data_IF_507347589842
#
_entry.id   IF_507347589842
#
_cell.length_a   1.000
_cell.length_b   1.000
_cell.length_c   1.000
_cell.angle_alpha   90.00
_cell.angle_beta   90.00
_cell.angle_gamma   90.00
#
_symmetry.space_group_name_H-M   'P 1'
#
loop_
_entity.id
_entity.type
_entity.pdbx_description
1 polymer ?
#
# COMPACT_ATOMS: atom_id res chain seq x y z
N UNK A 1 -24.23 -17.54 -3.15
CA UNK A 1 -23.32 -16.97 -3.87
C UNK A 1 -22.23 -15.80 -3.04
N UNK A 2 -21.34 -16.49 -2.01
CA UNK A 2 -20.78 -15.50 -1.39
C UNK A 2 -19.02 -15.84 -1.36
N UNK A 3 -18.51 -15.30 -2.11
CA UNK A 3 -17.26 -14.81 -2.07
C UNK A 3 -16.76 -13.64 -2.87
N UNK A 4 -16.43 -12.70 -1.99
CA UNK A 4 -15.42 -11.60 -2.28
C UNK A 4 -15.90 -10.55 -1.24
N UNK A 5 -15.75 -10.97 -0.08
CA UNK A 5 -15.21 -10.20 0.68
C UNK A 5 -13.66 -9.73 1.23
N UNK A 6 -13.16 -9.51 -0.03
CA UNK A 6 -11.75 -8.95 -0.74
C UNK A 6 -12.05 -7.88 -1.51
N UNK A 7 -11.88 -6.91 -0.31
CA UNK A 7 -11.69 -5.07 -0.80
C UNK A 7 -11.29 -5.46 -2.65
N UNK A 8 -11.60 -4.68 -3.39
CA UNK A 8 -10.94 -4.53 -4.86
C UNK A 8 -9.85 -3.40 -4.81
N UNK A 9 -8.97 -4.04 -3.66
CA UNK A 9 -7.57 -2.71 -3.70
C UNK A 9 -7.21 -2.26 -5.18
N UNK A 10 -6.90 -0.53 -4.73
CA UNK A 10 -6.24 -0.52 -6.07
C UNK A 10 -4.86 -0.76 -6.59
N UNK A 11 -4.48 -0.58 -7.55
CA UNK A 11 -3.29 -0.83 -7.98
C UNK A 11 -1.97 -1.29 -7.31
N UNK A 12 -1.80 0.05 -6.51
CA UNK A 12 -0.43 -0.27 -5.58
C UNK A 12 -0.93 -0.58 -4.13
N UNK A 13 -1.98 -1.08 -3.56
CA UNK A 13 -2.43 -1.24 -2.50
C UNK A 13 -2.64 -3.19 -2.52
N UNK A 14 -2.14 -3.68 -1.29
CA UNK A 14 -2.23 -4.77 -0.63
C UNK A 14 -3.12 -4.89 -0.28
N UNK A 15 -3.20 -6.19 0.92
CA UNK A 15 -3.74 -6.57 2.47
C UNK A 15 -5.63 -6.73 2.49
N UNK A 16 -5.50 -7.36 3.30
CA UNK A 16 -6.96 -7.97 2.91
C UNK A 16 -7.77 -7.11 3.31
N UNK A 17 -7.93 -5.45 3.88
CA UNK A 17 -8.49 -4.46 3.52
C UNK A 17 -8.19 -3.53 2.31
N UNK A 18 -7.26 -3.90 1.81
CA UNK A 18 -6.15 -2.82 1.05
C UNK A 18 -5.81 -1.60 1.60
N UNK A 19 -5.27 -1.89 3.11
CA UNK A 19 -4.72 -0.71 4.30
C UNK A 19 -2.64 -0.94 3.81
N UNK A 20 -2.69 -1.39 2.98
CA UNK A 20 -1.03 -1.97 2.65
C UNK A 20 -0.87 -1.95 1.49
N UNK A 21 0.27 -1.21 1.24
CA UNK A 21 1.23 -0.51 0.05
C UNK A 21 1.81 -1.67 -0.44
N UNK A 22 1.87 -1.91 -2.03
CA UNK A 22 2.79 -3.02 -2.37
C UNK A 22 4.24 -2.72 -2.04
N UNK A 23 4.84 -3.73 -2.14
CA UNK A 23 6.67 -3.33 -2.32
C UNK A 23 7.13 -2.22 -3.37
N UNK A 24 7.79 -1.71 -2.73
CA UNK A 24 8.02 -0.74 -4.30
C UNK A 24 7.58 0.73 -3.56
N UNK A 25 6.83 1.16 -3.05
CA UNK A 25 5.43 1.84 -3.01
C UNK A 25 4.95 1.96 -1.41
N UNK A 26 5.07 3.50 -1.21
CA UNK A 26 4.70 4.29 0.01
C UNK A 26 3.53 4.91 0.07
N UNK A 27 2.87 5.37 1.08
CA UNK A 27 2.13 6.65 1.62
C UNK A 27 0.39 6.19 0.92
N UNK A 28 -0.11 5.21 1.71
CA UNK A 28 -1.50 5.06 0.97
C UNK A 28 -1.95 6.40 1.12
N UNK A 29 -2.92 6.69 0.20
CA UNK A 29 -3.61 8.74 0.46
C UNK A 29 -5.33 8.18 -0.50
N UNK A 30 -6.12 8.02 -0.28
CA UNK A 30 -7.20 8.21 -0.92
C UNK A 30 -7.58 8.81 -2.36
N UNK A 31 -6.94 9.83 -2.27
CA UNK A 31 -6.97 10.59 -3.45
C UNK A 31 -5.57 10.32 -4.53
N UNK A 32 -4.96 9.65 -4.38
CA UNK A 32 -3.96 9.13 -4.66
C UNK A 32 -4.89 7.73 -6.12
N UNK A 33 -5.34 7.64 -7.39
CA UNK A 33 -5.65 6.99 -7.89
C UNK A 33 -5.20 5.37 -7.96
N UNK A 34 -3.63 5.45 -7.87
CA UNK A 34 -3.35 4.14 -7.39
C UNK A 34 -3.45 3.74 -5.98
N UNK A 35 -3.81 4.49 -4.76
CA UNK A 35 -3.37 4.23 -3.52
C UNK A 35 -2.15 4.67 -3.14
N UNK A 36 -1.29 3.96 -3.47
CA UNK A 36 0.14 4.46 -2.61
C UNK A 36 0.89 5.05 -4.16
N UNK A 37 2.08 5.68 -3.89
CA UNK A 37 2.98 6.19 -4.31
C UNK A 37 4.23 5.71 -4.56
N UNK A 38 4.77 5.32 -5.82
CA UNK A 38 6.38 4.32 -5.91
C UNK A 38 7.10 5.53 -4.78
N UNK A 39 7.81 4.19 -4.45
CA UNK A 39 9.40 4.82 -3.68
C UNK A 39 10.46 5.74 -4.00
N UNK A 40 11.16 6.62 -3.38
CA UNK A 40 12.13 7.78 -4.06
C UNK A 40 12.97 7.53 -3.01
N UNK A 41 13.71 6.41 -3.17
CA UNK A 41 15.07 6.06 -2.16
C UNK A 41 15.93 6.78 -2.89
N UNK A 42 15.79 7.58 -3.25
CA UNK A 42 16.86 9.00 -4.44
C UNK A 42 17.79 7.85 -4.85
N UNK A 43 17.58 6.53 -5.42
CA UNK A 43 18.22 6.21 -7.07
C UNK A 43 19.14 5.03 -6.02
N UNK A 44 19.19 4.87 -4.52
CA UNK A 44 20.25 3.78 -3.74
C UNK A 44 18.85 2.62 -3.74
N UNK A 45 17.64 2.65 -3.79
CA UNK A 45 16.95 1.30 -3.81
C UNK A 45 15.39 1.46 -4.55
N UNK A 46 14.99 0.92 -5.03
CA UNK A 46 13.36 0.84 -5.82
C UNK A 46 12.47 0.13 -4.72
N UNK A 47 13.55 -0.74 -3.78
CA UNK A 47 12.95 -1.58 -2.51
C UNK A 47 12.44 -0.74 -1.57
N UNK A 48 11.03 -0.75 -1.03
CA UNK A 48 10.64 -0.38 0.20
C UNK A 48 9.53 -0.83 0.49
N UNK A 49 9.33 -0.85 1.78
CA UNK A 49 7.78 -1.23 2.56
C UNK A 49 7.17 -0.44 3.17
N UNK A 50 5.99 0.70 3.38
CA UNK A 50 5.55 1.02 4.63
C UNK A 50 5.72 0.20 5.69
N UNK A 51 6.47 0.44 6.66
CA UNK A 51 6.46 -0.39 7.99
C UNK A 51 5.09 -0.06 8.39
N UNK A 52 4.71 -1.20 9.24
CA UNK A 52 3.25 -1.13 10.05
C UNK A 52 3.52 -0.96 11.74
N UNK A 53 4.65 -0.07 11.59
CA UNK A 53 4.61 0.53 13.11
C UNK A 53 3.33 1.63 13.46
N UNK A 54 2.24 1.34 13.54
CA UNK A 54 1.79 1.65 14.36
C UNK A 54 1.83 1.92 15.74
N UNK A 55 2.27 2.90 16.37
CA UNK A 55 2.87 2.80 17.89
C UNK A 55 1.40 2.77 18.53
N UNK A 56 1.20 1.62 18.88
CA UNK A 56 0.24 1.13 19.79
C UNK A 56 0.17 2.37 21.11
N UNK A 57 -1.05 2.83 21.14
CA UNK A 57 -1.09 3.63 22.04
C UNK A 57 -2.16 3.04 22.79
#
# INVERSE_FOLDING_TARGET
MERAGRCMCKYNVEGDRCDQCKRNHFYLNPTTPNGCLACFCSGVSSDCRSSDWRRQA
#
